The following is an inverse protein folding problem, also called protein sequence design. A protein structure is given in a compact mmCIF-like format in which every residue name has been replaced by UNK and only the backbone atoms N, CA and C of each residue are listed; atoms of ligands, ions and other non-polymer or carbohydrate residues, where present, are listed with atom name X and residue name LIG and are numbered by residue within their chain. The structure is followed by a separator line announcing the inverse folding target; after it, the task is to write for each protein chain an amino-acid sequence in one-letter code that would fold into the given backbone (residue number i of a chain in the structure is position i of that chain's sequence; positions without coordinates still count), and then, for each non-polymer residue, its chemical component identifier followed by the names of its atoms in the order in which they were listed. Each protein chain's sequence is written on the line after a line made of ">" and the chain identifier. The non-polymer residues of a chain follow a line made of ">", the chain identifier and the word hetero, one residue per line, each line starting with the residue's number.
data_IF_844462675664
#
_entry.id   IF_844462675664
#
_cell.length_a   1.000
_cell.length_b   1.000
_cell.length_c   1.000
_cell.angle_alpha   90.00
_cell.angle_beta   90.00
_cell.angle_gamma   90.00
#
_symmetry.space_group_name_H-M   'P 1'
#
loop_
_entity.id
_entity.type
_entity.pdbx_description
1 polymer ?
#
# COMPACT_ATOMS: atom_id res chain seq x y z
N UNK A 1 8.79 7.46 15.47
CA UNK A 1 8.04 8.58 15.01
C UNK A 1 6.78 8.14 14.94
N UNK A 2 5.37 8.61 15.78
CA UNK A 2 4.22 8.41 15.64
C UNK A 2 3.65 8.88 14.32
N UNK A 3 3.77 8.68 13.29
CA UNK A 3 2.73 8.92 12.20
C UNK A 3 1.29 9.30 12.86
N UNK A 4 1.26 10.28 12.36
CA UNK A 4 -0.31 10.54 12.69
C UNK A 4 -1.53 10.16 11.96
N UNK A 5 -1.91 8.92 12.20
CA UNK A 5 -2.50 8.22 11.68
C UNK A 5 -3.92 8.44 10.75
N UNK A 6 -4.13 9.85 11.02
CA UNK A 6 -5.27 10.68 10.80
C UNK A 6 -4.68 11.50 9.17
N UNK A 7 -3.51 11.82 9.19
CA UNK A 7 -2.78 12.19 8.46
C UNK A 7 -2.44 11.73 7.07
N UNK A 8 -2.24 10.62 7.68
CA UNK A 8 -1.91 9.39 6.45
C UNK A 8 -2.75 9.06 5.99
N UNK A 9 -4.22 8.82 7.06
CA UNK A 9 -5.91 8.13 6.05
C UNK A 9 -5.93 9.39 5.06
N UNK A 10 -6.16 11.06 5.88
CA UNK A 10 -6.58 11.68 4.69
C UNK A 10 -5.75 11.92 3.58
N UNK A 11 -4.29 11.85 3.25
CA UNK A 11 -3.27 11.47 2.47
C UNK A 11 -3.76 10.19 1.28
N UNK A 12 -4.14 9.20 2.14
CA UNK A 12 -4.69 8.43 1.20
C UNK A 12 -5.87 8.26 0.40
N UNK A 13 -6.96 9.23 1.18
CA UNK A 13 -8.08 9.32 0.65
C UNK A 13 -7.96 10.49 -0.50
N UNK A 14 -7.07 11.31 -0.35
CA UNK A 14 -7.05 12.51 -1.55
C UNK A 14 -5.97 11.34 -2.89
N UNK A 15 -5.39 10.90 -2.41
CA UNK A 15 -4.68 9.77 -3.35
C UNK A 15 -5.42 8.91 -4.34
N UNK A 16 -6.24 8.03 -3.83
CA UNK A 16 -7.66 7.66 -4.19
C UNK A 16 -8.28 8.40 -4.86
N UNK A 17 -9.01 9.41 -4.26
CA UNK A 17 -10.28 10.42 -5.09
C UNK A 17 -9.50 11.26 -6.47
N UNK A 18 -7.91 11.02 -6.18
CA UNK A 18 -7.15 11.77 -7.36
C UNK A 18 -7.35 10.75 -8.98
N UNK A 19 -6.98 9.51 -8.38
CA UNK A 19 -6.55 8.66 -9.18
C UNK A 19 -7.40 7.49 -9.71
N UNK A 20 -8.57 6.95 -8.84
CA UNK A 20 -9.90 6.70 -9.01
C UNK A 20 -11.05 7.39 -9.37
N UNK A 21 -11.33 8.56 -8.78
CA UNK A 21 -12.48 9.12 -8.07
C UNK A 21 -12.90 9.62 -7.00
N UNK A 22 -14.02 10.09 -6.59
CA UNK A 22 -15.15 10.47 -5.69
C UNK A 22 -15.94 9.45 -5.22
N UNK A 23 -15.23 7.60 -4.32
CA UNK A 23 -16.15 7.19 -4.15
C UNK A 23 -16.32 7.26 -2.65
N UNK A 24 -17.34 6.85 -2.10
CA UNK A 24 -17.33 6.09 -0.88
C UNK A 24 -17.03 5.42 0.44
N UNK A 25 -16.73 5.14 1.34
CA UNK A 25 -15.76 4.37 1.77
C UNK A 25 -17.01 2.96 1.53
N UNK A 26 -16.45 1.90 1.34
CA UNK A 26 -16.93 0.88 1.09
C UNK A 26 -17.09 0.35 -0.50
N UNK A 27 -17.32 1.50 -1.30
CA UNK A 27 -17.01 1.24 -2.47
C UNK A 27 -16.08 1.21 -3.50
N UNK A 28 -16.46 0.35 -4.52
CA UNK A 28 -15.21 0.08 -5.65
C UNK A 28 -14.99 0.90 -6.85
N UNK A 29 -13.96 1.30 -7.28
CA UNK A 29 -13.60 1.88 -8.11
C UNK A 29 -12.67 0.93 -9.13
N UNK A 30 -12.08 1.89 -10.33
CA UNK A 30 -11.21 0.58 -11.03
C UNK A 30 -10.07 1.30 -11.04
N UNK A 31 -8.66 0.70 -10.90
CA UNK A 31 -7.61 1.29 -11.01
C UNK A 31 -6.69 0.42 -11.39
N UNK A 32 -5.67 0.86 -12.77
CA UNK A 32 -4.96 0.00 -13.80
C UNK A 32 -5.31 -1.24 -13.95
N UNK A 33 -6.51 -1.41 -14.24
CA UNK A 33 -7.34 -3.06 -13.96
C UNK A 33 -8.17 -3.47 -13.39
N UNK A 34 -7.59 -3.21 -12.42
CA UNK A 34 -7.76 -3.56 -11.21
C UNK A 34 -9.45 -3.19 -10.01
N UNK A 35 -10.25 -3.73 -9.29
CA UNK A 35 -11.41 -2.65 -8.45
C UNK A 35 -10.45 -3.09 -6.97
N UNK A 36 -10.44 -1.09 -6.78
CA UNK A 36 -9.85 -1.35 -5.63
C UNK A 36 -11.46 -0.79 -4.69
N UNK A 37 -10.78 -1.25 -3.37
CA UNK A 37 -12.01 -0.68 -2.48
C UNK A 37 -11.45 0.32 -1.86
N UNK A 38 -12.55 1.44 -2.16
CA UNK A 38 -12.36 2.86 -1.02
C UNK A 38 -12.72 2.43 0.94
N UNK A 39 -11.19 2.24 1.19
CA UNK A 39 -11.23 1.80 2.71
C UNK A 39 -11.87 2.49 3.76
N UNK A 40 -12.38 2.18 4.67
CA UNK A 40 -12.49 3.23 5.80
C UNK A 40 -11.14 3.60 6.65
N UNK A 41 -11.06 3.81 7.60
CA UNK A 41 -10.40 3.97 8.27
C UNK A 41 -9.22 3.36 8.86
N UNK A 42 -10.39 2.33 9.63
CA UNK A 42 -10.49 1.14 10.75
C UNK A 42 -9.24 0.19 9.50
N UNK A 43 -9.66 -0.09 8.74
CA UNK A 43 -9.00 -0.81 7.38
C UNK A 43 -7.98 -0.52 6.90
N UNK A 44 -8.14 1.18 6.58
CA UNK A 44 -6.26 1.35 6.23
C UNK A 44 -5.69 1.46 6.92
N UNK A 45 -5.63 1.52 8.63
CA UNK A 45 -4.24 1.44 9.66
C UNK A 45 -4.35 -0.53 9.22
N UNK A 46 -5.23 -1.26 9.66
CA UNK A 46 -4.64 -2.83 9.71
C UNK A 46 -3.93 -2.58 8.32
N UNK A 47 -4.00 -2.31 7.05
CA UNK A 47 -3.40 -2.44 5.31
C UNK A 47 -2.20 -1.87 5.69
N UNK A 48 -2.44 -0.84 6.44
CA UNK A 48 -0.92 0.28 6.28
C UNK A 48 0.18 -0.79 7.05
N UNK A 49 -0.60 -1.03 8.26
CA UNK A 49 0.16 -1.51 9.21
C UNK A 49 1.08 -3.19 8.80
N UNK A 50 0.35 -4.03 7.52
CA UNK A 50 0.46 -4.78 7.24
C UNK A 50 1.74 -4.71 6.09
N UNK A 51 0.92 -3.68 5.52
CA UNK A 51 2.18 -3.55 4.35
C UNK A 51 3.87 -2.54 4.78
N UNK A 52 3.62 -1.70 6.25
CA UNK A 52 4.72 -1.28 6.55
C UNK A 52 5.62 -3.47 7.25
N UNK A 53 4.79 -3.92 7.90
CA UNK A 53 5.13 -5.28 8.14
C UNK A 53 6.44 -6.28 7.16
N UNK A 54 5.14 -6.04 6.10
CA UNK A 54 6.35 -6.72 4.62
C UNK A 54 7.00 -5.91 4.33
N UNK A 55 7.55 -4.69 4.12
CA UNK A 55 8.26 -4.40 4.20
C UNK A 55 9.75 -4.20 5.16
N UNK A 56 9.38 -4.50 6.50
CA UNK A 56 10.43 -4.67 7.57
C UNK A 56 10.68 -6.17 7.39
N UNK A 57 10.19 -6.96 6.75
CA UNK A 57 10.48 -8.60 6.48
C UNK A 57 11.12 -8.36 5.24
N UNK A 58 11.12 -7.63 4.42
CA UNK A 58 11.85 -7.51 3.12
C UNK A 58 13.22 -7.10 3.06
N UNK A 59 12.95 -5.90 4.65
CA UNK A 59 14.66 -5.59 4.71
C UNK A 59 15.56 -6.39 5.59
N UNK A 60 14.72 -6.98 6.60
CA UNK A 60 15.49 -8.29 6.98
C UNK A 60 15.99 -8.91 6.10
N UNK A 61 15.57 -9.57 5.12
CA UNK A 61 15.85 -10.52 4.02
C UNK A 61 17.05 -10.09 3.54
N UNK A 62 16.96 -9.20 3.05
CA UNK A 62 17.95 -8.19 2.25
C UNK A 62 19.08 -7.86 3.70
N UNK A 63 19.02 -7.68 4.63
CA UNK A 63 20.57 -7.68 6.06
C UNK A 63 20.68 -8.70 5.89
N UNK A 64 20.28 -10.02 6.30
CA UNK A 64 20.76 -11.14 6.31
C UNK A 64 21.21 -12.09 4.83
N UNK A 65 20.82 -11.47 4.00
CA UNK A 65 21.59 -11.86 2.86
C UNK A 65 20.63 -13.21 2.33
N UNK A 66 19.58 -13.25 2.76
CA UNK A 66 19.03 -14.34 2.45
C UNK A 66 18.19 -14.42 1.16
N UNK A 67 17.87 -15.62 0.65
CA UNK A 67 17.33 -15.45 -0.86
C UNK A 67 15.61 -15.07 -0.52
N UNK A 68 15.44 -13.83 -1.48
CA UNK A 68 14.14 -12.95 -0.76
C UNK A 68 12.98 -14.04 -1.84
N UNK A 69 11.91 -14.01 -1.57
CA UNK A 69 10.84 -14.95 -1.13
C UNK A 69 9.96 -14.01 -2.55
N UNK A 70 9.55 -14.60 -3.67
CA UNK A 70 9.00 -14.03 -4.62
C UNK A 70 7.75 -13.26 -3.92
N UNK A 71 6.78 -14.24 -3.04
CA UNK A 71 5.91 -14.11 -2.79
C UNK A 71 5.59 -13.01 -1.93
N UNK A 72 6.92 -12.81 -0.71
CA UNK A 72 6.58 -11.24 -0.58
C UNK A 72 6.55 -9.90 -1.07
N UNK A 73 7.53 -10.55 -2.85
CA UNK A 73 7.05 -8.91 -3.65
C UNK A 73 5.86 -8.79 -4.19
N UNK A 74 5.28 -10.29 -4.53
CA UNK A 74 3.69 -10.12 -4.54
C UNK A 74 2.70 -9.73 -3.61
N UNK A 75 3.11 -9.64 -2.90
CA UNK A 75 2.39 -9.32 -1.14
C UNK A 75 2.90 -7.73 -0.99
N UNK A 76 3.51 -7.65 -1.55
CA UNK A 76 3.78 -5.85 -1.16
C UNK A 76 3.03 -5.33 -2.36
N UNK A 77 3.74 -5.46 -3.93
CA UNK A 77 2.72 -4.60 -4.95
C UNK A 77 1.04 -5.26 -4.41
N UNK A 78 0.59 -5.94 -4.33
CA UNK A 78 -0.69 -5.69 -3.87
C UNK A 78 -1.33 -5.03 -2.67
N UNK A 79 -0.65 -5.11 -1.44
CA UNK A 79 -0.67 -4.34 -0.50
C UNK A 79 -0.32 -2.54 -1.17
N UNK A 80 0.46 -2.28 -1.89
CA UNK A 80 0.47 -1.25 -2.51
C UNK A 80 -0.51 -0.64 -3.60
N UNK A 81 -0.60 -1.45 -4.06
CA UNK A 81 -2.07 -1.12 -5.00
C UNK A 81 -3.36 -0.81 -4.61
N UNK A 82 -3.82 -1.78 -3.37
CA UNK A 82 -5.29 -1.50 -2.39
C UNK A 82 -4.71 0.14 -1.85
N UNK A 83 -3.47 0.17 -1.15
CA UNK A 83 -3.16 1.64 -0.41
C UNK A 83 -3.26 2.95 -1.64
N UNK A 84 -3.17 2.11 -2.91
CA UNK A 84 -3.38 3.33 -4.30
C UNK A 84 -1.56 4.15 -3.70
N UNK A 85 -1.08 3.43 -3.63
CA UNK A 85 0.61 3.67 -3.29
C UNK A 85 1.39 4.12 -4.96
N UNK A 86 1.95 4.96 -5.09
CA UNK A 86 2.00 5.55 -6.66
C UNK A 86 3.91 4.84 -6.59
N UNK A 87 4.30 5.35 -5.68
CA UNK A 87 5.99 4.97 -5.54
C UNK A 87 5.68 4.24 -4.50
N UNK A 88 6.61 2.78 -4.62
CA UNK A 88 6.74 1.98 -3.35
C UNK A 88 8.06 2.70 -2.41
N UNK A 89 7.87 2.02 -0.72
CA UNK A 89 8.48 2.76 -0.36
C UNK A 89 9.65 1.39 0.00
N UNK A 90 9.52 0.54 -0.40
CA UNK A 90 10.47 -0.67 0.00
C UNK A 90 11.14 -1.30 -1.35
N UNK A 91 10.27 -1.48 -2.60
CA UNK A 91 11.15 -2.26 -3.58
C UNK A 91 11.21 -1.26 -4.69
N UNK A 92 12.49 -1.10 -5.13
CA UNK A 92 13.15 -0.36 -6.51
C UNK A 92 11.94 -0.20 -7.16
N UNK A 93 12.09 1.04 -7.73
CA UNK A 93 11.11 1.78 -9.21
C UNK A 93 11.90 1.23 -9.96
N UNK A 94 11.46 -0.15 -9.95
CA UNK A 94 11.03 -0.49 -11.54
C UNK A 94 10.96 0.15 -12.67
N UNK A 95 11.02 1.43 -13.13
CA UNK A 95 10.94 2.33 -14.33
C UNK A 95 10.64 1.30 -15.29
N UNK A 96 9.17 1.66 -16.11
CA UNK A 96 8.57 1.56 -17.14
C UNK A 96 8.30 2.89 -17.49
#
# INVERSE_FOLDING_TARGET
>A
MPTDSSHEFSTYVARFCRLIGELQAGQYGRHRGRLILRLHEDQFDDRMGHYQELGRRLQATIETGDTIDELLIVELRAAETELVIETSWFLPNTGR
#
